data_IF_203925622924
#
_entry.id   IF_203925622924
#
_cell.length_a   1.000
_cell.length_b   1.000
_cell.length_c   1.000
_cell.angle_alpha   90.00
_cell.angle_beta   90.00
_cell.angle_gamma   90.00
#
_symmetry.space_group_name_H-M   'P 1'
#
loop_
_entity.id
_entity.type
_entity.pdbx_description
1 polymer ?
#
# COMPACT_ATOMS: atom_id res chain seq x y z
N UNK A 1 35.07 -27.47 38.58
CA UNK A 1 33.86 -27.57 37.68
C UNK A 1 33.34 -26.30 37.91
N UNK A 2 32.70 -25.62 38.72
CA UNK A 2 31.96 -24.69 38.41
C UNK A 2 32.42 -23.45 37.75
N UNK A 3 33.28 -23.04 37.89
CA UNK A 3 33.87 -21.73 37.69
C UNK A 3 33.98 -22.28 35.70
N UNK A 4 34.28 -23.23 34.91
CA UNK A 4 33.83 -23.53 33.61
C UNK A 4 32.51 -23.34 33.23
N UNK A 5 31.66 -23.94 34.11
CA UNK A 5 30.82 -23.20 33.56
C UNK A 5 29.92 -21.88 34.01
N UNK A 6 30.14 -21.00 34.21
CA UNK A 6 29.91 -19.78 34.40
C UNK A 6 30.58 -19.01 33.39
N UNK A 7 31.92 -19.47 32.57
CA UNK A 7 32.81 -18.94 31.55
C UNK A 7 31.54 -19.50 30.35
N UNK A 8 31.06 -21.00 29.96
CA UNK A 8 30.12 -20.79 29.06
C UNK A 8 28.98 -20.59 29.13
N UNK A 9 28.36 -20.00 30.20
CA UNK A 9 26.99 -18.71 30.21
C UNK A 9 27.25 -17.60 29.93
N UNK A 10 28.44 -17.29 29.86
CA UNK A 10 28.57 -15.88 29.50
C UNK A 10 28.82 -15.79 28.39
N UNK A 11 29.45 -16.90 27.63
CA UNK A 11 30.21 -16.52 26.27
C UNK A 11 28.52 -16.97 25.30
N UNK A 12 27.57 -18.05 25.58
CA UNK A 12 26.37 -17.87 25.41
C UNK A 12 25.86 -17.01 25.07
N UNK A 13 26.03 -15.94 25.98
CA UNK A 13 24.94 -14.55 26.12
C UNK A 13 25.79 -13.15 25.38
N UNK A 14 26.72 -13.53 25.24
CA UNK A 14 27.67 -12.95 24.09
C UNK A 14 27.25 -13.13 22.79
N UNK A 15 27.07 -14.36 22.53
CA UNK A 15 26.72 -14.49 21.34
C UNK A 15 25.67 -14.61 20.91
N UNK A 16 24.23 -14.69 21.55
CA UNK A 16 23.01 -14.00 21.47
C UNK A 16 23.07 -12.61 21.23
N UNK A 17 24.09 -11.91 21.37
CA UNK A 17 23.83 -10.30 21.72
C UNK A 17 24.20 -9.98 19.83
N UNK A 18 24.86 -10.74 18.95
CA UNK A 18 25.56 -10.35 17.83
C UNK A 18 24.93 -10.54 16.69
N UNK A 19 23.14 -10.87 16.43
CA UNK A 19 22.49 -11.11 15.44
C UNK A 19 21.21 -10.57 15.53
N UNK A 20 21.24 -9.29 16.17
CA UNK A 20 20.84 -8.24 15.63
C UNK A 20 20.91 -7.56 14.65
N UNK A 21 21.30 -7.94 13.60
CA UNK A 21 21.27 -6.77 12.45
C UNK A 21 20.06 -6.57 12.23
N UNK A 22 19.84 -5.05 12.13
CA UNK A 22 18.62 -4.51 11.59
C UNK A 22 18.09 -4.95 10.49
N UNK A 23 17.23 -5.71 10.36
CA UNK A 23 16.58 -6.52 8.73
C UNK A 23 16.00 -5.57 8.08
N UNK A 24 16.94 -5.49 6.62
CA UNK A 24 16.32 -4.38 5.91
C UNK A 24 14.80 -4.53 5.42
N UNK A 25 14.12 -3.98 5.36
CA UNK A 25 12.91 -3.70 4.91
C UNK A 25 12.40 -3.62 3.35
N UNK A 26 12.38 -4.19 2.73
CA UNK A 26 11.61 -4.04 1.63
C UNK A 26 10.41 -3.97 1.22
N UNK A 27 10.03 -2.45 0.68
CA UNK A 27 8.47 -2.29 0.56
C UNK A 27 8.34 -2.51 -0.94
N UNK A 28 7.55 -3.46 -1.43
CA UNK A 28 7.17 -3.67 -2.85
C UNK A 28 5.97 -2.78 -3.19
N UNK A 29 5.36 -2.28 -4.02
CA UNK A 29 3.91 -1.45 -4.65
C UNK A 29 4.06 -1.50 -5.70
N UNK A 30 2.60 -1.17 -5.54
CA UNK A 30 1.67 -1.00 -7.10
C UNK A 30 1.03 -0.44 -7.34
N UNK A 31 0.32 0.03 -8.43
CA UNK A 31 -0.72 1.19 -8.43
C UNK A 31 -1.18 0.82 -9.67
N UNK A 32 -2.58 1.37 -9.71
CA UNK A 32 -3.37 1.01 -11.04
C UNK A 32 -3.03 0.24 -11.87
N UNK A 33 -3.68 -1.16 -11.42
CA UNK A 33 -2.99 -2.35 -12.42
C UNK A 33 -4.18 -2.60 -13.58
N UNK A 34 -5.10 -1.79 -13.09
CA UNK A 34 -6.42 -2.02 -13.68
C UNK A 34 -7.25 -2.94 -14.60
N UNK A 35 -7.14 -4.23 -13.91
CA UNK A 35 -7.39 -5.61 -14.31
C UNK A 35 -6.62 -5.94 -16.33
N UNK A 36 -5.08 -5.06 -16.01
CA UNK A 36 -4.36 -5.70 -16.80
C UNK A 36 -3.65 -7.00 -16.19
N UNK A 37 -4.11 -7.56 -16.48
CA UNK A 37 -3.57 -9.60 -15.53
C UNK A 37 -2.68 -9.84 -16.74
N UNK A 38 -2.59 -9.87 -18.55
CA UNK A 38 -1.61 -10.41 -19.01
C UNK A 38 -0.70 -9.30 -19.51
N UNK A 39 0.56 -9.42 -20.20
CA UNK A 39 1.19 -8.44 -21.12
C UNK A 39 0.26 -7.76 -21.51
N UNK A 40 0.78 -6.70 -22.21
CA UNK A 40 0.34 -5.59 -23.23
C UNK A 40 0.65 -6.57 -24.89
N UNK A 41 -0.65 -6.72 -25.41
CA UNK A 41 -0.38 -7.23 -26.55
C UNK A 41 -0.06 -6.15 -27.87
N UNK A 42 0.44 -5.37 -27.61
CA UNK A 42 0.80 -3.86 -29.10
C UNK A 42 1.03 -3.18 -28.62
N UNK A 43 1.55 -2.11 -29.42
CA UNK A 43 2.59 -1.38 -28.91
C UNK A 43 3.97 -0.83 -28.83
N UNK A 44 4.19 0.34 -28.16
CA UNK A 44 5.58 0.51 -27.53
C UNK A 44 5.70 -0.64 -26.16
N UNK A 45 5.01 -0.67 -25.63
CA UNK A 45 5.66 -2.25 -24.75
C UNK A 45 4.86 -3.41 -24.65
N UNK A 46 4.43 -3.94 -26.08
CA UNK A 46 4.25 -5.19 -25.98
C UNK A 46 5.35 -6.25 -25.76
N UNK A 47 4.53 -6.96 -24.81
CA UNK A 47 5.36 -8.22 -24.08
C UNK A 47 6.08 -7.55 -22.79
N UNK A 48 5.27 -6.45 -22.21
CA UNK A 48 5.91 -6.24 -20.94
C UNK A 48 3.94 -6.47 -19.93
N UNK A 49 4.78 -5.58 -18.73
CA UNK A 49 3.53 -6.13 -17.80
C UNK A 49 3.12 -7.41 -17.72
N UNK A 50 2.13 -7.74 -16.67
CA UNK A 50 1.23 -8.94 -16.69
C UNK A 50 1.82 -9.26 -14.96
N UNK A 51 0.31 -10.36 -14.79
CA UNK A 51 0.78 -10.61 -13.55
C UNK A 51 1.43 -11.67 -13.07
N UNK A 52 2.07 -12.76 -14.10
CA UNK A 52 2.68 -13.81 -13.91
C UNK A 52 4.32 -13.19 -13.58
N UNK A 53 4.46 -11.74 -14.89
CA UNK A 53 6.11 -11.29 -14.68
C UNK A 53 5.92 -10.52 -12.98
N UNK A 54 5.09 -9.96 -12.57
CA UNK A 54 4.75 -9.16 -11.18
C UNK A 54 5.21 -10.60 -10.32
N UNK A 55 4.17 -11.54 -10.28
CA UNK A 55 4.48 -12.40 -9.48
C UNK A 55 6.14 -13.46 -9.58
N UNK A 56 6.65 -13.23 -10.63
CA UNK A 56 7.90 -13.64 -10.77
C UNK A 56 8.69 -12.66 -9.43
N UNK A 57 8.77 -11.51 -10.50
CA UNK A 57 9.30 -10.34 -9.81
C UNK A 57 9.38 -10.49 -7.92
N UNK A 58 8.18 -10.58 -7.36
CA UNK A 58 7.64 -10.61 -6.12
C UNK A 58 8.56 -11.94 -5.32
N UNK A 59 8.38 -12.77 -6.19
CA UNK A 59 9.04 -14.16 -5.74
C UNK A 59 10.71 -13.78 -5.58
N UNK A 60 11.50 -13.25 -6.46
CA UNK A 60 12.50 -12.99 -6.49
C UNK A 60 12.92 -12.51 -5.60
N UNK A 61 12.10 -10.87 -5.40
CA UNK A 61 12.48 -10.42 -4.24
C UNK A 61 12.56 -10.96 -2.73
N UNK A 62 11.31 -11.60 -2.65
CA UNK A 62 11.13 -12.77 -1.25
C UNK A 62 11.89 -13.76 -1.27
N UNK A 63 12.57 -14.39 -2.32
CA UNK A 63 14.02 -15.10 -1.96
C UNK A 63 15.13 -14.81 -1.80
N UNK A 64 15.18 -13.59 -2.35
CA UNK A 64 16.75 -12.34 -1.99
C UNK A 64 16.75 -11.98 -0.81
N UNK A 65 15.94 -11.18 -0.22
CA UNK A 65 15.70 -10.71 0.99
C UNK A 65 14.82 -11.31 2.09
N UNK A 66 14.26 -12.50 2.07
CA UNK A 66 13.53 -13.08 2.73
C UNK A 66 11.86 -12.59 3.10
N UNK A 67 10.52 -13.74 2.69
CA UNK A 67 8.82 -12.96 2.43
C UNK A 67 9.19 -12.43 4.19
N UNK A 68 9.26 -12.39 5.06
CA UNK A 68 8.90 -11.83 6.33
C UNK A 68 9.65 -10.19 6.35
N UNK A 69 10.55 -10.05 5.58
CA UNK A 69 11.44 -8.51 5.12
C UNK A 69 10.81 -7.86 4.08
N UNK A 70 9.73 -8.44 3.47
CA UNK A 70 8.86 -7.60 1.88
C UNK A 70 7.00 -7.41 3.03
N UNK A 71 6.79 -6.22 2.86
CA UNK A 71 6.07 -5.58 2.52
C UNK A 71 5.18 -5.39 1.34
N UNK A 72 4.35 -5.97 0.92
CA UNK A 72 3.87 -5.81 -0.50
C UNK A 72 2.43 -4.84 -0.36
N UNK A 73 2.26 -3.98 -1.12
CA UNK A 73 1.37 -3.23 -0.99
C UNK A 73 0.66 -2.76 -2.38
N UNK A 74 -0.62 -1.96 -2.23
CA UNK A 74 -1.19 -1.50 -3.53
C UNK A 74 -2.25 -0.42 -3.63
N UNK A 75 -1.23 0.61 -4.51
CA UNK A 75 -2.05 2.12 -3.97
C UNK A 75 -3.33 2.15 -4.48
N UNK A 76 -4.24 1.32 -5.17
CA UNK A 76 -5.45 1.42 -5.67
C UNK A 76 -6.33 0.87 -7.17
N UNK A 77 -7.09 1.32 -7.49
CA UNK A 77 -7.04 0.79 -9.10
C UNK A 77 -6.60 -0.52 -9.61
N UNK A 78 -7.32 -1.64 -8.83
CA UNK A 78 -6.26 -2.84 -9.26
C UNK A 78 -7.89 -3.34 -10.16
N UNK A 79 -8.87 -2.69 -10.13
CA UNK A 79 -10.33 -2.29 -10.79
C UNK A 79 -10.57 -1.82 -12.09
N UNK A 80 -11.22 -2.17 -12.98
CA UNK A 80 -11.53 -1.97 -13.95
C UNK A 80 -10.14 -1.54 -15.15
N UNK A 81 -10.44 -1.80 -16.18
CA UNK A 81 -9.76 -1.39 -18.09
C UNK A 81 -9.84 -2.34 -18.90
N UNK A 82 -10.24 -3.58 -18.39
CA UNK A 82 -9.85 -4.81 -19.36
C UNK A 82 -10.93 -5.43 -19.26
N UNK A 83 -11.15 -6.29 -20.70
CA UNK A 83 -12.52 -7.18 -20.08
C UNK A 83 -12.59 -8.02 -19.30
N UNK A 84 -11.43 -8.60 -18.52
CA UNK A 84 -11.24 -9.00 -17.05
C UNK A 84 -12.14 -8.78 -16.58
N UNK A 85 -12.26 -7.58 -15.95
CA UNK A 85 -13.28 -6.55 -15.14
C UNK A 85 -14.37 -6.68 -15.41
N UNK A 86 -14.53 -6.50 -16.97
CA UNK A 86 -16.51 -6.31 -17.20
C UNK A 86 -17.36 -8.19 -17.50
N UNK A 87 -16.10 -8.88 -17.87
CA UNK A 87 -16.36 -10.24 -17.87
C UNK A 87 -16.70 -11.05 -16.64
N UNK A 88 -15.97 -10.95 -15.67
CA UNK A 88 -15.25 -11.31 -14.67
C UNK A 88 -16.07 -11.00 -13.26
N UNK A 89 -16.46 -9.66 -13.18
CA UNK A 89 -16.96 -8.71 -12.29
C UNK A 89 -15.95 -8.83 -10.96
N UNK A 90 -14.37 -8.52 -11.51
CA UNK A 90 -13.72 -8.23 -10.77
C UNK A 90 -13.07 -9.34 -9.80
N UNK A 91 -13.43 -10.83 -9.87
CA UNK A 91 -13.10 -11.64 -9.44
C UNK A 91 -11.78 -12.21 -9.25
N UNK A 92 -10.95 -11.93 -10.64
CA UNK A 92 -9.89 -12.07 -11.02
C UNK A 92 -9.12 -11.05 -10.18
N UNK A 93 -9.02 -10.16 -10.12
CA UNK A 93 -7.74 -8.80 -9.56
C UNK A 93 -8.45 -9.44 -8.17
N UNK A 94 -9.04 -9.99 -7.34
CA UNK A 94 -9.08 -10.62 -5.84
C UNK A 94 -8.15 -11.39 -5.54
N UNK A 95 -8.53 -12.60 -6.60
CA UNK A 95 -7.72 -14.08 -6.51
C UNK A 95 -6.01 -13.84 -6.68
N UNK A 96 -6.03 -12.88 -7.69
CA UNK A 96 -3.95 -12.56 -8.16
C UNK A 96 -3.93 -11.77 -6.75
N UNK A 97 -4.59 -10.47 -6.45
CA UNK A 97 -4.09 -10.29 -5.29
C UNK A 97 -3.55 -11.07 -3.85
N UNK A 98 -4.75 -12.02 -4.23
CA UNK A 98 -4.32 -12.95 -3.19
C UNK A 98 -3.12 -14.17 -3.17
N UNK A 99 -3.50 -14.23 -4.22
CA UNK A 99 -1.94 -15.23 -4.83
C UNK A 99 -0.84 -14.70 -4.39
N UNK A 100 -0.71 -13.10 -4.91
CA UNK A 100 0.65 -12.34 -4.50
C UNK A 100 0.90 -12.06 -3.26
N UNK A 101 -0.46 -12.16 -2.84
CA UNK A 101 -0.01 -12.43 -0.95
C UNK A 101 -0.14 -10.91 -0.50
N UNK A 102 -0.60 -9.82 -1.26
CA UNK A 102 -0.72 -8.53 -1.03
C UNK A 102 -0.66 -7.99 0.96
N UNK A 103 -0.14 -7.25 1.65
CA UNK A 103 -0.02 -7.02 2.81
C UNK A 103 -1.62 -5.88 3.03
N UNK A 104 -1.52 -5.08 2.37
CA UNK A 104 -2.40 -3.80 2.31
C UNK A 104 -2.73 -3.53 1.08
N UNK A 105 -4.03 -2.84 0.68
CA UNK A 105 -4.23 -2.25 -0.52
C UNK A 105 -5.23 -0.84 -0.21
N UNK A 106 -4.70 0.14 -0.77
CA UNK A 106 -5.70 1.65 -0.60
C UNK A 106 -6.87 0.73 -1.40
N UNK A 107 -8.09 1.88 -1.58
CA UNK A 107 -9.34 1.64 -2.51
C UNK A 107 -8.75 3.01 -3.30
N UNK A 108 -8.92 2.71 -4.81
CA UNK A 108 -9.27 3.74 -5.95
C UNK A 108 -10.36 4.07 -6.02
N UNK A 109 -10.53 4.95 -7.18
CA UNK A 109 -12.23 5.20 -7.51
C UNK A 109 -12.88 4.48 -8.26
N UNK A 110 -11.80 3.54 -9.20
CA UNK A 110 -12.54 1.78 -9.92
C UNK A 110 -13.01 1.11 -9.14
N UNK A 111 -12.55 0.95 -7.78
CA UNK A 111 -13.10 0.02 -6.83
C UNK A 111 -14.77 0.06 -6.99
N UNK A 112 -14.89 1.47 -7.12
CA UNK A 112 -16.45 1.74 -6.82
C UNK A 112 -17.70 1.00 -7.93
N UNK A 113 -16.55 1.09 -9.35
CA UNK A 113 -17.52 1.29 -10.63
C UNK A 113 -18.83 0.21 -11.12
N UNK A 114 -18.63 -0.90 -10.01
CA UNK A 114 -19.80 -1.76 -10.06
C UNK A 114 -20.96 -1.90 -8.65
N UNK A 115 -20.68 -0.98 -8.18
CA UNK A 115 -21.40 -0.44 -6.24
C UNK A 115 -20.72 -1.05 -5.30
N UNK A 116 -21.16 -0.19 -3.92
CA UNK A 116 -20.58 -0.36 -2.86
C UNK A 116 -21.11 -2.48 -2.65
N UNK A 117 -22.40 -2.60 -3.19
CA UNK A 117 -22.69 -3.49 -2.90
C UNK A 117 -21.55 -5.38 -3.67
N UNK A 118 -21.28 -4.98 -4.90
CA UNK A 118 -20.16 -5.55 -5.65
C UNK A 118 -18.81 -5.67 -5.12
N UNK A 119 -18.72 -4.43 -4.56
CA UNK A 119 -17.66 -4.14 -3.76
C UNK A 119 -16.96 -4.76 -2.76
N UNK A 120 -18.26 -4.62 -1.77
CA UNK A 120 -17.99 -5.54 -0.19
C UNK A 120 -18.34 -7.04 -0.61
N UNK A 121 -18.96 -7.90 -1.88
CA UNK A 121 -19.06 -8.75 -2.13
C UNK A 121 -17.34 -9.34 -2.36
N UNK A 122 -16.39 -8.70 -3.16
CA UNK A 122 -14.78 -8.93 -3.45
C UNK A 122 -14.46 -8.85 -2.35
N UNK A 123 -14.69 -7.86 -1.53
CA UNK A 123 -13.89 -7.48 -0.21
C UNK A 123 -13.81 -8.89 0.55
N UNK A 124 -14.72 -8.72 0.58
CA UNK A 124 -15.42 -10.58 1.69
C UNK A 124 -14.24 -11.59 1.21
N UNK A 125 -13.72 -11.38 0.12
CA UNK A 125 -12.70 -12.62 -0.33
C UNK A 125 -11.46 -12.42 -0.39
N UNK A 126 -10.70 -11.08 0.06
CA UNK A 126 -9.83 -10.28 0.22
C UNK A 126 -9.00 -10.78 1.18
N UNK A 127 -7.78 -11.51 0.85
CA UNK A 127 -6.89 -11.51 2.37
C UNK A 127 -6.12 -10.56 2.72
N UNK A 128 -5.40 -9.66 1.61
CA UNK A 128 -5.15 -8.48 2.04
C UNK A 128 -6.13 -7.26 3.12
N UNK A 129 -5.44 -6.46 3.88
CA UNK A 129 -6.49 -5.54 4.15
C UNK A 129 -6.33 -4.15 3.74
N UNK A 130 -7.94 -3.94 3.00
CA UNK A 130 -8.58 -2.98 2.41
C UNK A 130 -8.39 -1.23 3.47
N UNK A 131 -7.93 -0.84 2.89
CA UNK A 131 -7.56 0.93 3.81
C UNK A 131 -7.88 1.82 3.08
N UNK A 132 -8.76 3.01 3.71
CA UNK A 132 -9.16 4.27 3.50
C UNK A 132 -9.46 5.13 4.68
N UNK A 133 -8.96 6.12 5.41
CA UNK A 133 -8.89 6.57 6.00
C UNK A 133 -9.82 7.71 5.79
N UNK A 134 -9.83 8.49 4.80
CA UNK A 134 -10.87 9.41 4.50
C UNK A 134 -12.17 9.07 4.08
N UNK A 135 -13.08 8.63 4.20
CA UNK A 135 -14.06 7.88 4.16
C UNK A 135 -14.91 7.51 5.58
N UNK A 136 -16.15 7.71 5.65
CA UNK A 136 -16.91 7.09 6.64
C UNK A 136 -17.76 6.17 6.08
N UNK A 137 -18.00 5.12 5.93
CA UNK A 137 -18.24 4.19 5.69
C UNK A 137 -19.63 3.25 6.39
N UNK A 138 -19.89 4.09 7.83
CA UNK A 138 -20.97 3.63 8.56
C UNK A 138 -22.37 3.21 7.76
N UNK A 139 -22.70 2.27 7.97
CA UNK A 139 -24.23 1.96 7.45
C UNK A 139 -23.95 1.26 6.10
N UNK A 140 -22.69 1.23 5.49
CA UNK A 140 -22.36 0.83 4.24
C UNK A 140 -22.39 -0.84 4.31
N UNK A 141 -22.41 -1.56 3.22
CA UNK A 141 -21.91 -2.54 2.91
C UNK A 141 -20.23 -2.35 3.50
N UNK A 142 -19.69 -1.69 3.52
CA UNK A 142 -17.70 -1.60 3.33
C UNK A 142 -17.53 -1.19 4.58
N UNK A 143 -18.89 -1.00 5.68
CA UNK A 143 -17.84 -0.74 7.32
C UNK A 143 -17.45 -1.17 7.91
N UNK A 144 -17.78 -2.88 8.05
CA UNK A 144 -16.55 -4.14 8.47
C UNK A 144 -15.46 -4.55 7.54
N UNK A 145 -15.44 -4.33 6.16
CA UNK A 145 -14.55 -4.26 5.17
C UNK A 145 -13.11 -3.44 5.36
N UNK A 146 -13.72 -2.41 5.17
CA UNK A 146 -12.67 -1.10 4.85
C UNK A 146 -11.93 -0.66 6.74
N UNK A 147 -10.94 -0.92 6.50
CA UNK A 147 -10.46 0.31 8.04
C UNK A 147 -9.75 1.50 7.51
N UNK A 148 -9.82 2.45 8.59
CA UNK A 148 -8.23 3.26 8.39
C UNK A 148 -7.52 3.16 7.93
N UNK A 149 -6.75 2.13 8.98
CA UNK A 149 -5.46 1.87 8.52
C UNK A 149 -5.17 0.95 8.92
N UNK A 150 -3.50 -0.02 8.94
CA UNK A 150 -3.86 -1.53 9.42
C UNK A 150 -2.39 -1.04 10.06
N UNK A 151 -1.74 -2.36 10.94
CA UNK A 151 -0.65 -2.11 11.42
C UNK A 151 -0.04 -4.20 11.17
N UNK A 152 0.97 -3.77 10.26
CA UNK A 152 1.49 -4.85 9.70
C UNK A 152 2.90 -5.42 10.68
N UNK A 153 3.13 -6.11 10.96
CA UNK A 153 4.95 -6.71 11.33
C UNK A 153 5.69 -7.55 10.06
N UNK A 154 6.86 -6.78 9.65
CA UNK A 154 8.05 -7.52 8.43
C UNK A 154 8.94 -6.36 9.29
N UNK A 155 10.38 -7.26 8.46
CA UNK A 155 11.35 -7.67 9.29
C UNK A 155 11.93 -6.80 10.83
N UNK A 156 11.05 -7.70 11.77
CA UNK A 156 11.38 -7.52 12.86
C UNK A 156 10.32 -5.66 13.66
N UNK A 157 9.74 -5.04 12.81
CA UNK A 157 9.33 -3.93 13.01
C UNK A 157 8.05 -3.76 12.77
N UNK A 158 7.03 -2.95 13.20
CA UNK A 158 5.42 -2.21 13.66
C UNK A 158 5.63 -1.32 12.24
N UNK A 159 5.09 -1.73 11.27
CA UNK A 159 4.06 -0.24 10.20
C UNK A 159 3.00 -0.17 9.54
N UNK A 160 3.01 1.02 10.43
CA UNK A 160 1.25 1.59 9.81
C UNK A 160 1.17 1.78 8.82
N UNK A 161 -0.06 1.41 8.29
CA UNK A 161 -0.20 1.81 7.25
C UNK A 161 -2.06 2.63 6.77
N UNK A 162 -1.75 3.74 6.39
CA UNK A 162 -2.88 4.43 6.09
C UNK A 162 -3.82 4.37 4.73
N UNK A 163 -4.76 4.26 4.43
CA UNK A 163 -5.21 4.41 3.00
C UNK A 163 -5.84 5.73 2.86
N UNK A 164 -5.90 6.04 1.35
CA UNK A 164 -6.41 7.83 1.32
C UNK A 164 -7.42 7.23 0.00
N UNK A 165 -8.61 8.41 -0.46
CA UNK A 165 -9.27 8.22 -1.98
C UNK A 165 -9.21 9.76 -2.17
N UNK A 166 -8.97 10.01 -3.93
CA UNK A 166 -9.68 11.12 -4.10
C UNK A 166 -11.63 11.09 -3.36
N UNK A 167 -11.60 12.77 -4.08
CA UNK A 167 -12.96 12.84 -3.48
C UNK A 167 -13.98 12.08 -5.09
N UNK A 168 -14.84 11.17 -4.50
CA UNK A 168 -15.60 10.16 -4.57
C UNK A 168 -16.52 11.00 -5.79
N UNK A 169 -17.05 12.40 -5.33
CA UNK A 169 -18.25 13.49 -5.97
C UNK A 169 -17.60 13.47 -7.55
N UNK A 170 -16.25 13.56 -7.50
CA UNK A 170 -15.52 14.23 -8.24
C UNK A 170 -15.21 13.07 -9.90
N UNK A 171 -14.92 11.69 -9.33
CA UNK A 171 -14.60 10.85 -9.83
C UNK A 171 -15.46 9.64 -10.24
N UNK A 172 -16.36 9.85 -9.69
CA UNK A 172 -17.78 8.11 -9.72
C UNK A 172 -18.62 8.74 -9.78
N UNK A 173 -19.67 7.97 -9.84
CA UNK A 173 -20.82 7.94 -9.77
C UNK A 173 -21.98 8.89 -8.71
N UNK A 174 -22.50 9.81 -8.77
CA UNK A 174 -22.80 10.61 -7.93
C UNK A 174 -24.09 9.78 -6.80
N UNK A 175 -24.67 8.71 -7.18
CA UNK A 175 -25.41 8.13 -6.68
C UNK A 175 -25.09 6.54 -5.93
N UNK A 176 -23.41 6.89 -6.00
CA UNK A 176 -22.66 5.81 -4.90
C UNK A 176 -22.18 6.86 -4.11
N UNK A 177 -21.15 8.00 -4.38
CA UNK A 177 -20.67 8.87 -4.32
C UNK A 177 -21.39 9.10 -2.64
N UNK A 178 -22.50 9.59 -3.15
CA UNK A 178 -23.22 10.67 -2.28
C UNK A 178 -24.05 9.43 -0.44
N UNK A 179 -23.25 8.29 -0.94
CA UNK A 179 -23.92 7.51 0.26
C UNK A 179 -22.74 7.63 1.38
N UNK A 180 -21.49 8.54 1.08
CA UNK A 180 -20.51 7.85 1.82
C UNK A 180 -19.95 9.19 2.71
N UNK A 181 -19.30 9.70 3.22
CA UNK A 181 -18.97 10.93 3.66
C UNK A 181 -17.60 11.14 3.51
N UNK A 182 -17.00 12.39 2.47
CA UNK A 182 -15.82 12.11 2.55
C UNK A 182 -15.26 13.30 3.62
N UNK A 183 -14.12 12.92 3.96
CA UNK A 183 -13.32 13.51 5.15
C UNK A 183 -12.14 14.56 4.73
N UNK A 184 -11.52 15.34 4.89
CA UNK A 184 -10.05 15.89 3.97
C UNK A 184 -8.96 15.22 4.52
N UNK A 185 -8.29 14.75 3.39
CA UNK A 185 -6.71 13.91 3.54
C UNK A 185 -6.43 14.39 4.80
N UNK A 186 -5.46 15.31 4.58
CA UNK A 186 -4.93 16.24 5.34
C UNK A 186 -5.02 15.89 6.83
N UNK A 187 -5.98 16.18 6.96
CA UNK A 187 -6.83 15.92 8.87
C UNK A 187 -6.62 14.64 8.79
N UNK A 188 -7.39 13.64 8.29
CA UNK A 188 -7.06 12.17 8.96
C UNK A 188 -5.78 11.52 8.67
N UNK A 189 -4.64 11.96 7.65
CA UNK A 189 -3.52 11.15 7.50
C UNK A 189 -2.43 11.80 9.01
N UNK A 190 -2.70 13.17 9.74
CA UNK A 190 -2.06 13.65 10.84
C UNK A 190 -2.57 13.06 11.68
N UNK A 191 -4.10 12.64 11.99
CA UNK A 191 -4.49 12.25 13.06
C UNK A 191 -3.95 10.80 13.35
N UNK A 192 -4.32 9.70 12.26
CA UNK A 192 -3.87 8.32 11.85
C UNK A 192 -2.25 8.27 12.25
N UNK A 193 -1.46 9.40 11.36
CA UNK A 193 0.09 8.92 12.12
C UNK A 193 0.20 9.41 13.03
N UNK A 194 -0.23 10.61 13.92
CA UNK A 194 0.80 10.39 15.00
C UNK A 194 -0.27 9.33 16.18
N UNK A 195 -1.49 8.75 15.53
CA UNK A 195 -1.99 7.80 16.56
C UNK A 195 -0.64 6.90 16.22
N UNK A 196 -0.50 6.13 14.73
CA UNK A 196 0.24 5.03 14.73
C UNK A 196 1.56 5.17 15.26
N UNK A 197 2.14 6.01 15.36
CA UNK A 197 3.93 6.54 15.57
C UNK A 197 3.89 6.37 17.44
N UNK A 198 3.23 7.38 18.03
CA UNK A 198 2.96 7.57 19.18
C UNK A 198 2.40 6.68 20.38
N UNK A 199 1.20 6.30 19.86
CA UNK A 199 0.22 5.40 20.81
C UNK A 199 0.23 4.08 20.14
N UNK A 200 0.67 3.37 19.15
CA UNK A 200 1.07 2.37 18.92
C UNK A 200 2.27 1.85 18.09
N UNK A 201 3.39 2.79 18.12
CA UNK A 201 4.59 2.46 18.27
C UNK A 201 4.91 1.84 17.33
N UNK A 202 4.35 2.49 16.28
CA UNK A 202 4.87 1.95 14.47
C UNK A 202 6.24 2.70 14.59
N UNK A 203 7.00 2.23 13.82
CA UNK A 203 8.42 2.12 13.56
C UNK A 203 8.22 3.38 12.10
N UNK A 204 7.79 2.90 11.31
CA UNK A 204 7.27 3.18 10.60
C UNK A 204 5.83 2.91 9.76
N UNK A 205 5.58 4.30 9.70
CA UNK A 205 3.72 4.90 8.77
C UNK A 205 3.99 5.25 7.14
N UNK A 206 3.30 4.28 6.50
CA UNK A 206 2.91 4.46 5.03
C UNK A 206 1.99 4.72 4.56
N UNK A 207 1.83 5.84 3.95
CA UNK A 207 0.30 6.65 3.27
C UNK A 207 0.81 5.32 2.25
N UNK A 208 -0.57 4.88 2.04
CA UNK A 208 -1.25 4.08 0.36
C UNK A 208 -2.61 5.21 -0.25
N UNK A 209 -2.01 5.96 -0.67
CA UNK A 209 -2.65 7.17 -1.59
C UNK A 209 -2.84 6.61 -2.82
N UNK A 210 -4.30 6.94 -2.95
CA UNK A 210 -5.19 7.15 -5.03
C UNK A 210 -5.77 8.80 -4.92
N UNK A 211 -4.86 9.82 -4.14
CA UNK A 211 -4.90 11.20 -4.52
C UNK A 211 -4.85 11.47 -5.60
N UNK A 212 -3.51 10.76 -6.39
CA UNK A 212 -2.41 11.05 -7.25
C UNK A 212 -1.26 11.88 -7.06
N UNK A 213 -0.72 11.65 -7.83
CA UNK A 213 0.99 12.37 -7.66
C UNK A 213 0.66 14.37 -7.93
N UNK A 214 -0.04 14.36 -8.94
CA UNK A 214 -0.21 15.67 -9.51
C UNK A 214 -1.66 15.44 -9.70
N UNK A 215 -2.41 16.69 -9.82
CA UNK A 215 -4.02 16.79 -9.36
C UNK A 215 -4.84 18.11 -8.60
N UNK A 216 -6.00 17.78 -8.60
CA UNK A 216 -6.61 18.76 -7.40
C UNK A 216 -7.32 17.64 -6.94
N UNK A 217 -8.32 17.98 -5.73
CA UNK A 217 -7.80 19.49 -4.94
C UNK A 217 -6.84 18.94 -4.18
N UNK A 218 -6.29 17.69 -4.05
CA UNK A 218 -5.02 17.21 -3.02
C UNK A 218 -4.11 16.19 -3.78
N UNK A 219 -3.37 16.45 -3.80
CA UNK A 219 -1.98 15.84 -4.51
C UNK A 219 -1.41 14.91 -3.35
N UNK A 220 -0.77 13.92 -3.68
CA UNK A 220 0.89 13.00 -2.56
C UNK A 220 1.55 14.21 -2.43
N UNK A 221 1.96 15.07 -3.52
CA UNK A 221 3.18 15.80 -2.99
C UNK A 221 2.54 17.25 -2.17
N UNK A 222 1.80 17.90 -1.77
CA UNK A 222 0.92 18.55 -1.52
C UNK A 222 1.08 18.08 0.34
N UNK A 223 0.15 16.78 0.46
CA UNK A 223 -0.32 16.36 1.39
C UNK A 223 1.08 16.21 2.01
N UNK A 224 2.44 15.68 1.63
CA UNK A 224 3.33 16.43 2.55
C UNK A 224 3.83 17.60 3.50
N UNK A 225 3.69 18.21 2.53
CA UNK A 225 3.80 19.80 3.60
C UNK A 225 2.99 19.56 5.03
N UNK A 226 1.54 19.23 4.97
CA UNK A 226 0.99 19.88 6.17
C UNK A 226 0.80 18.06 7.26
N UNK A 227 1.74 16.81 6.59
CA UNK A 227 1.80 16.12 7.36
C UNK A 227 2.86 15.75 8.37
N UNK A 228 2.46 14.73 9.98
CA UNK A 228 3.58 14.83 10.57
C UNK A 228 4.00 13.36 10.83
N UNK A 229 4.64 12.70 11.07
CA UNK A 229 5.18 11.23 11.21
C UNK A 229 4.86 10.24 10.05
N UNK A 230 4.62 10.66 9.13
CA UNK A 230 4.49 9.74 7.88
C UNK A 230 5.85 9.63 7.37
N UNK A 231 6.39 8.63 7.30
CA UNK A 231 8.06 8.29 6.45
C UNK A 231 7.84 8.12 4.96
N UNK A 232 6.61 7.30 4.20
CA UNK A 232 6.47 6.94 3.04
C UNK A 232 4.78 7.31 2.35
N UNK A 233 4.99 7.90 1.12
CA UNK A 233 3.67 7.81 0.37
C UNK A 233 3.99 7.06 -0.40
N UNK A 234 3.24 6.29 -1.03
CA UNK A 234 2.87 5.09 -2.18
C UNK A 234 1.86 6.20 -2.84
N UNK A 235 1.57 6.55 -4.05
CA UNK A 235 0.87 6.82 -4.57
C UNK A 235 -0.19 5.91 -5.86
N UNK A 236 -1.15 6.40 -6.43
CA UNK A 236 -1.79 6.09 -7.50
C UNK A 236 -2.59 6.68 -8.16
N UNK A 237 -3.43 6.60 -9.22
CA UNK A 237 -4.59 7.39 -9.84
C UNK A 237 -4.15 8.37 -10.83
N UNK A 238 -2.62 9.01 -10.62
CA UNK A 238 -2.53 9.87 -11.70
C UNK A 238 -1.72 9.35 -13.12
N UNK A 239 -1.66 8.00 -12.66
CA UNK A 239 -0.62 7.27 -13.98
C UNK A 239 0.48 7.88 -13.70
N UNK A 240 1.15 8.56 -12.71
CA UNK A 240 2.39 9.08 -13.26
C UNK A 240 3.78 8.09 -13.12
N UNK A 241 4.62 7.91 -14.15
CA UNK A 241 5.87 7.36 -14.44
C UNK A 241 6.91 7.98 -13.64
N UNK A 242 7.59 7.55 -12.40
CA UNK A 242 8.59 8.56 -11.47
C UNK A 242 9.81 7.66 -12.68
N UNK A 243 11.00 8.23 -12.61
CA UNK A 243 12.54 7.71 -12.67
C UNK A 243 12.88 7.40 -11.74
N UNK A 244 12.29 8.20 -10.38
CA UNK A 244 12.70 7.87 -8.93
C UNK A 244 12.39 8.35 -8.15
N UNK A 245 12.36 7.65 -6.89
CA UNK A 245 11.58 8.24 -5.41
C UNK A 245 11.97 9.73 -5.55
N UNK A 246 11.22 10.17 -4.81
CA UNK A 246 10.94 12.09 -4.67
C UNK A 246 11.05 11.89 -3.29
N UNK A 247 12.06 12.90 -2.84
CA UNK A 247 11.89 13.34 -1.20
C UNK A 247 11.41 14.60 -0.54
N UNK A 248 10.25 14.92 0.09
CA UNK A 248 9.90 16.26 0.21
C UNK A 248 9.97 16.12 1.66
N UNK A 249 9.92 17.84 2.28
CA UNK A 249 9.99 17.72 3.67
C UNK A 249 8.65 18.01 4.21
N UNK A 250 8.30 17.77 5.21
CA UNK A 250 7.07 17.90 5.96
C UNK A 250 7.04 18.77 7.00
N UNK A 251 6.21 19.48 7.31
CA UNK A 251 5.51 21.06 8.49
C UNK A 251 6.61 20.72 9.46
N UNK A 252 7.41 19.41 9.98
CA UNK A 252 8.10 19.69 11.02
C UNK A 252 10.00 19.35 10.35
N UNK A 253 10.06 19.19 9.09
CA UNK A 253 11.14 19.18 8.15
C UNK A 253 11.91 17.85 8.35
N UNK A 254 10.83 16.95 8.24
CA UNK A 254 11.48 15.60 8.27
C UNK A 254 11.20 15.10 6.67
N UNK A 255 12.30 14.03 6.06
CA UNK A 255 11.97 14.10 4.76
C UNK A 255 10.75 12.67 4.86
N UNK A 256 10.06 12.63 3.77
CA UNK A 256 9.05 12.11 3.56
C UNK A 256 9.21 11.50 1.84
N UNK A 257 9.09 10.07 1.75
CA UNK A 257 9.25 9.54 0.26
C UNK A 257 8.13 9.52 -0.32
N UNK A 258 8.20 9.55 -1.21
CA UNK A 258 7.36 9.75 -2.33
C UNK A 258 7.16 8.93 -3.45
N UNK A 259 7.18 7.58 -3.93
CA UNK A 259 6.80 7.43 -5.05
C UNK A 259 5.06 6.49 -5.67
N UNK A 260 5.56 6.04 -6.79
CA UNK A 260 4.39 6.09 -7.48
C UNK A 260 5.24 4.83 -9.00
N UNK A 261 4.41 3.74 -9.55
CA UNK A 261 5.01 3.11 -10.12
C UNK A 261 4.08 2.57 -11.32
N UNK A 262 3.80 3.96 -11.69
CA UNK A 262 2.96 3.97 -13.39
C UNK A 262 1.89 3.53 -13.86
N UNK A 263 1.26 2.59 -14.22
CA UNK A 263 0.37 1.46 -14.41
C UNK A 263 -0.12 0.71 -15.30
N UNK A 264 -1.00 -0.36 -14.87
CA UNK A 264 -1.14 -1.65 -15.54
C UNK A 264 -0.08 -2.33 -15.20
N UNK A 265 0.13 -2.43 -14.50
CA UNK A 265 1.30 -3.38 -13.59
C UNK A 265 3.04 -3.52 -14.91
N UNK A 266 2.84 -2.39 -15.07
CA UNK A 266 4.00 -2.26 -15.94
C UNK A 266 5.51 -2.26 -15.73
N UNK A 267 5.40 -1.61 -14.01
CA UNK A 267 6.24 -1.80 -13.15
C UNK A 267 6.21 -2.47 -11.75
N UNK A 268 6.99 -2.83 -11.01
CA UNK A 268 6.69 -2.92 -9.77
C UNK A 268 7.70 -2.06 -8.98
N UNK A 269 7.12 -1.29 -7.93
CA UNK A 269 8.15 -0.49 -7.19
C UNK A 269 9.03 -1.18 -6.28
N UNK A 270 10.33 -0.59 -6.08
CA UNK A 270 10.99 -1.01 -4.95
C UNK A 270 11.41 0.05 -4.03
N UNK A 271 11.13 -0.24 -3.05
CA UNK A 271 11.59 0.83 -1.97
C UNK A 271 12.50 0.09 -0.39
N UNK A 272 13.73 0.07 -0.86
CA UNK A 272 14.62 -0.75 0.21
C UNK A 272 14.75 0.32 1.59
N UNK A 273 14.45 0.14 2.70
CA UNK A 273 14.31 1.10 4.11
C UNK A 273 15.24 0.41 5.17
N UNK A 274 16.04 1.25 5.09
CA UNK A 274 17.30 0.91 6.49
C UNK A 274 16.66 1.85 7.62
N UNK A 275 16.64 0.84 8.66
CA UNK A 275 15.89 1.44 9.97
C UNK A 275 17.27 1.69 11.14
#
# INVERSE_FOLDING_TARGET
MMIMRRLLLTMAALAAFTAAQAQDLVILHMNDTHSHVDPERSGKHAGKGGAIEQAAYIDEVRSEVGKKNVLLVHAGDFSQGTSYFTELGGDMEISLLNAMGYDAVALGNHEFDNGMEELARRLKSLKAVPVCANYDFTGTPLEKLVKPYTIVRKAGRKIGIIGLLPDLMDVVDASIASQITFIAPDKVVDEYAVYLKDEKDCDLVVVLSHLGYEGEPYTDRELVAVTRNVDVIVGGHSHTKLKDKKVFKNVDGEDVVVVTDWKWGLQVGRLDIDF
#
